data_IF_469528793582
#
_entry.id   IF_469528793582
#
_cell.length_a   1.000
_cell.length_b   1.000
_cell.length_c   1.000
_cell.angle_alpha   90.00
_cell.angle_beta   90.00
_cell.angle_gamma   90.00
#
_symmetry.space_group_name_H-M   'P 1'
#
loop_
_entity.id
_entity.type
_entity.pdbx_description
1 polymer ?
#
# COMPACT_ATOMS: atom_id res chain seq x y z
N UNK A 1 30.63 -15.14 -0.24
CA UNK A 1 29.77 -14.82 0.55
C UNK A 1 28.44 -14.80 0.23
N UNK A 2 27.41 -15.42 0.65
CA UNK A 2 26.05 -14.75 0.13
C UNK A 2 25.37 -13.46 0.24
N UNK A 3 24.57 -13.14 -0.61
CA UNK A 3 24.09 -11.53 -0.43
C UNK A 3 23.24 -11.56 0.52
N UNK A 4 22.24 -13.09 1.05
CA UNK A 4 21.64 -13.07 2.30
C UNK A 4 22.80 -12.49 3.57
N UNK A 5 23.72 -13.52 3.80
CA UNK A 5 24.72 -12.71 5.20
C UNK A 5 24.91 -11.41 5.03
N UNK A 6 25.03 -10.55 3.77
CA UNK A 6 25.59 -9.29 3.67
C UNK A 6 24.02 -8.10 4.22
N UNK A 7 22.64 -8.62 3.48
CA UNK A 7 21.57 -8.36 3.93
C UNK A 7 21.13 -8.46 4.94
N UNK A 8 21.47 -9.36 6.00
CA UNK A 8 21.19 -9.51 7.34
C UNK A 8 21.92 -8.65 8.37
N UNK A 9 23.28 -8.26 7.83
CA UNK A 9 24.57 -7.88 8.47
C UNK A 9 24.35 -6.51 8.56
N UNK A 10 23.50 -6.10 7.07
CA UNK A 10 23.14 -4.34 7.31
C UNK A 10 22.35 -4.00 7.69
N UNK A 11 20.59 -4.79 7.40
CA UNK A 11 19.45 -4.69 7.75
C UNK A 11 18.65 -5.10 9.41
N UNK A 12 19.48 -6.18 9.93
CA UNK A 12 19.02 -7.20 10.81
C UNK A 12 18.17 -7.59 11.78
N UNK A 13 17.17 -6.43 11.76
CA UNK A 13 16.04 -6.31 12.44
C UNK A 13 14.85 -5.98 12.17
N UNK A 14 14.96 -5.73 10.68
CA UNK A 14 13.92 -5.73 9.64
C UNK A 14 13.65 -6.31 9.13
N UNK A 15 14.46 -7.33 8.45
CA UNK A 15 14.69 -7.99 7.50
C UNK A 15 14.25 -9.38 7.62
N UNK A 16 12.82 -10.70 7.31
CA UNK A 16 12.86 -11.75 7.63
C UNK A 16 12.64 -11.98 5.76
N UNK A 17 13.73 -13.17 5.81
CA UNK A 17 13.90 -14.00 4.89
C UNK A 17 13.22 -15.38 4.91
N UNK A 18 12.13 -15.90 4.22
CA UNK A 18 11.89 -17.36 4.67
C UNK A 18 13.11 -18.60 3.86
N UNK A 19 13.28 -18.03 2.63
CA UNK A 19 14.46 -19.39 2.01
C UNK A 19 15.60 -18.80 1.42
N UNK A 20 16.79 -18.64 1.92
CA UNK A 20 17.78 -18.27 1.57
C UNK A 20 18.51 -18.38 0.30
N UNK A 21 18.21 -19.63 0.46
CA UNK A 21 18.73 -20.34 -1.17
C UNK A 21 18.11 -19.38 -2.17
N UNK A 22 16.48 -19.61 -2.32
CA UNK A 22 16.16 -18.81 -3.81
C UNK A 22 16.45 -17.12 -3.56
N UNK A 23 16.18 -16.91 -2.58
CA UNK A 23 16.86 -15.23 -2.16
C UNK A 23 18.34 -14.98 -3.05
N UNK A 24 19.32 -16.06 -2.77
CA UNK A 24 20.51 -16.11 -3.50
C UNK A 24 20.52 -16.22 -4.90
N UNK A 25 19.49 -17.04 -5.14
CA UNK A 25 19.72 -17.63 -6.68
C UNK A 25 19.00 -16.41 -7.58
N UNK A 26 18.10 -15.87 -6.91
CA UNK A 26 17.07 -14.70 -7.62
C UNK A 26 18.28 -13.18 -8.13
N UNK A 27 18.95 -12.84 -6.19
CA UNK A 27 19.87 -12.22 -6.47
C UNK A 27 20.64 -12.10 -7.67
N UNK A 28 20.99 -13.48 -7.76
CA UNK A 28 22.33 -13.99 -8.77
C UNK A 28 22.14 -13.70 -10.19
N UNK A 29 21.02 -14.07 -10.58
CA UNK A 29 20.48 -14.18 -11.73
C UNK A 29 19.85 -12.06 -12.13
N UNK A 30 19.87 -11.47 -11.34
CA UNK A 30 19.56 -9.66 -11.59
C UNK A 30 20.51 -9.19 -11.81
N UNK A 31 21.82 -9.65 -10.91
CA UNK A 31 23.30 -9.32 -11.45
C UNK A 31 24.05 -10.02 -12.45
N UNK A 32 23.54 -11.05 -12.53
CA UNK A 32 24.13 -12.17 -13.87
C UNK A 32 22.81 -10.79 -15.46
N UNK A 33 22.05 -10.93 -15.18
CA UNK A 33 21.34 -10.56 -16.18
C UNK A 33 21.58 -8.47 -16.83
N UNK A 34 21.76 -7.84 -15.43
CA UNK A 34 22.56 -6.25 -15.81
C UNK A 34 21.56 -5.99 -16.02
N UNK A 35 21.64 -4.15 -15.82
CA UNK A 35 20.47 -3.25 -15.85
C UNK A 35 19.49 -3.10 -17.22
N UNK A 36 20.07 -3.58 -18.06
CA UNK A 36 19.10 -3.60 -19.44
C UNK A 36 17.97 -4.90 -19.50
N UNK A 37 18.41 -5.49 -18.58
CA UNK A 37 17.46 -6.49 -18.24
C UNK A 37 16.51 -6.18 -16.61
N UNK A 38 16.70 -5.16 -15.97
CA UNK A 38 16.33 -4.93 -15.11
C UNK A 38 14.92 -4.07 -15.14
N UNK A 39 14.05 -4.73 -14.63
CA UNK A 39 12.75 -3.67 -14.81
C UNK A 39 12.02 -3.59 -12.90
N UNK A 40 11.28 -2.72 -12.66
CA UNK A 40 10.83 -1.92 -11.33
C UNK A 40 9.49 -2.22 -11.31
N UNK A 41 8.75 -2.70 -10.85
CA UNK A 41 7.03 -2.82 -10.39
C UNK A 41 6.66 -2.51 -8.74
N UNK A 42 6.36 -1.47 -8.59
CA UNK A 42 6.28 -0.79 -7.03
C UNK A 42 5.17 -0.13 -7.19
N UNK A 43 4.19 -0.81 -5.83
CA UNK A 43 3.40 0.12 -5.03
C UNK A 43 4.37 1.33 -4.60
N UNK A 44 3.00 2.00 -4.33
CA UNK A 44 2.40 3.60 -3.99
C UNK A 44 2.75 3.89 -2.40
N UNK A 45 1.34 3.59 -1.84
CA UNK A 45 1.33 4.25 -0.57
C UNK A 45 1.56 2.91 0.38
N UNK A 46 2.84 3.63 1.20
CA UNK A 46 3.45 3.03 2.23
C UNK A 46 4.26 2.13 1.85
N UNK A 47 4.60 2.16 0.26
CA UNK A 47 6.04 1.45 0.01
C UNK A 47 7.46 2.36 -0.85
N UNK A 48 6.70 3.39 -1.61
CA UNK A 48 7.53 4.37 -1.87
C UNK A 48 7.36 5.85 -0.91
N UNK A 49 6.14 5.98 -0.31
CA UNK A 49 5.75 6.75 0.99
C UNK A 49 5.76 6.11 2.19
N UNK A 50 6.95 7.09 2.95
CA UNK A 50 6.79 6.20 4.18
C UNK A 50 5.72 6.00 4.94
N UNK A 51 5.95 5.09 5.81
CA UNK A 51 4.40 4.31 6.49
C UNK A 51 4.65 4.60 7.92
N UNK A 52 5.24 5.25 8.63
CA UNK A 52 5.37 6.03 9.88
C UNK A 52 6.03 7.05 10.00
N UNK A 53 5.75 8.01 10.48
CA UNK A 53 6.17 9.60 10.81
C UNK A 53 6.09 10.15 12.07
N UNK A 54 6.98 9.91 12.72
CA UNK A 54 6.64 10.50 14.61
C UNK A 54 5.78 9.91 14.92
N UNK A 55 6.06 8.05 14.80
CA UNK A 55 4.71 7.17 15.70
C UNK A 55 3.44 7.62 15.40
N UNK A 56 3.25 8.08 14.23
CA UNK A 56 1.59 8.51 13.58
C UNK A 56 1.86 7.95 11.98
N UNK A 57 0.75 6.77 11.62
CA UNK A 57 0.78 6.55 10.07
C UNK A 57 0.62 7.82 9.08
N UNK A 58 1.06 7.70 8.09
CA UNK A 58 0.74 8.41 6.94
C UNK A 58 0.10 8.16 6.22
N UNK A 59 -0.74 9.11 5.58
CA UNK A 59 -1.85 9.78 4.81
C UNK A 59 -1.47 8.72 3.23
N UNK A 60 -2.40 7.94 3.43
CA UNK A 60 -2.45 7.48 1.69
C UNK A 60 -2.73 8.23 0.53
N UNK A 61 -2.37 8.11 -0.58
CA UNK A 61 -2.96 9.38 -1.95
C UNK A 61 -4.68 9.39 -1.99
N UNK A 62 -5.30 8.54 -1.44
CA UNK A 62 -6.73 8.84 -0.84
C UNK A 62 -6.92 10.20 0.46
N UNK A 63 -6.47 9.89 1.29
CA UNK A 63 -6.77 10.44 2.47
C UNK A 63 -5.75 11.91 2.24
N UNK A 64 -4.70 12.39 1.21
CA UNK A 64 -4.03 13.41 0.80
C UNK A 64 -5.29 14.07 0.11
N UNK A 65 -6.18 13.41 -0.63
CA UNK A 65 -6.82 13.80 -1.95
C UNK A 65 -8.01 14.48 -0.53
N UNK A 66 -8.68 13.90 0.28
CA UNK A 66 -9.62 13.83 1.35
C UNK A 66 -9.06 15.08 2.44
N UNK A 67 -8.03 15.00 2.56
CA UNK A 67 -7.78 16.38 3.44
C UNK A 67 -7.63 18.03 2.70
N UNK A 68 -7.69 18.31 1.35
CA UNK A 68 -8.23 18.93 0.46
C UNK A 68 -9.32 19.99 0.77
N UNK A 69 -9.05 20.83 1.02
CA UNK A 69 -9.82 22.12 1.61
C UNK A 69 -11.07 22.28 0.99
N UNK A 70 -10.58 22.22 -0.39
CA UNK A 70 -11.94 22.56 -1.27
C UNK A 70 -12.90 21.40 -1.44
N UNK A 71 -12.41 20.12 -1.24
CA UNK A 71 -13.28 20.03 -0.99
C UNK A 71 -15.09 19.79 0.03
N UNK A 72 -16.09 19.53 -0.29
CA UNK A 72 -17.04 20.00 0.38
C UNK A 72 -17.05 18.73 1.89
N UNK A 73 -17.48 19.33 2.71
CA UNK A 73 -17.72 18.46 3.73
C UNK A 73 -18.60 17.40 3.40
N UNK A 74 -19.40 17.35 3.08
CA UNK A 74 -20.62 15.98 2.72
C UNK A 74 -19.62 14.87 2.07
N UNK A 75 -18.54 15.42 0.92
CA UNK A 75 -17.80 14.75 0.53
C UNK A 75 -16.65 13.89 1.92
N UNK A 76 -16.17 14.76 2.25
CA UNK A 76 -15.46 14.08 3.26
C UNK A 76 -15.94 13.07 4.16
N UNK A 77 -17.28 13.55 4.92
CA UNK A 77 -18.28 12.67 5.75
C UNK A 77 -18.29 11.68 5.04
N UNK A 78 -18.85 11.37 3.64
CA UNK A 78 -19.23 10.27 3.07
C UNK A 78 -17.98 9.06 2.97
N UNK A 79 -16.30 9.46 2.97
CA UNK A 79 -15.47 9.05 1.96
C UNK A 79 -15.10 8.36 4.15
N UNK A 80 -15.35 9.24 5.36
CA UNK A 80 -14.90 9.10 6.24
C UNK A 80 -16.16 7.44 6.56
N UNK A 81 -17.16 7.62 6.30
CA UNK A 81 -18.37 7.05 6.47
C UNK A 81 -17.90 5.48 5.55
N UNK A 82 -17.32 5.64 4.37
CA UNK A 82 -16.59 4.49 3.89
C UNK A 82 -15.45 3.85 4.20
N UNK A 83 -14.30 4.51 4.56
CA UNK A 83 -13.34 4.40 5.32
C UNK A 83 -13.97 3.34 6.50
N UNK A 84 -14.49 4.06 7.76
CA UNK A 84 -14.76 3.26 8.94
C UNK A 84 -16.00 2.17 8.44
N UNK A 85 -16.40 1.76 7.77
CA UNK A 85 -17.29 0.44 7.01
C UNK A 85 -16.19 -0.44 6.92
N UNK A 86 -15.18 -0.15 5.82
CA UNK A 86 -14.57 -1.74 5.01
C UNK A 86 -12.89 -1.77 5.40
N UNK A 87 -12.25 -0.54 5.98
CA UNK A 87 -10.87 -0.47 6.47
C UNK A 87 -10.87 -2.12 7.64
N UNK A 88 -11.82 -1.90 8.69
CA UNK A 88 -11.71 -3.12 9.58
C UNK A 88 -11.92 -4.57 8.87
N UNK A 89 -12.46 -4.61 7.42
CA UNK A 89 -12.46 -5.70 6.74
C UNK A 89 -11.44 -6.17 5.84
N UNK A 90 -10.71 -4.90 5.85
CA UNK A 90 -9.42 -5.04 5.01
C UNK A 90 -8.67 -5.65 6.07
N UNK A 91 -8.53 -5.07 7.18
CA UNK A 91 -7.32 -5.44 7.85
C UNK A 91 -7.75 -6.58 9.08
N UNK A 92 -8.72 -7.47 8.31
CA UNK A 92 -9.07 -8.49 9.62
C UNK A 92 -8.41 -9.74 8.89
N UNK A 93 -7.58 -9.95 10.10
CA UNK A 93 -6.27 -11.14 9.52
C UNK A 93 -6.91 -12.45 9.97
N UNK A 94 -8.74 -13.16 10.16
CA UNK A 94 -9.34 -14.00 10.19
C UNK A 94 -10.24 -14.35 8.82
N UNK A 95 -10.07 -13.13 7.91
CA UNK A 95 -10.67 -13.43 6.31
C UNK A 95 -9.69 -13.84 5.53
N UNK A 96 -9.73 -14.71 4.66
CA UNK A 96 -9.00 -14.95 3.48
C UNK A 96 -8.93 -13.65 2.45
N UNK A 97 -8.08 -14.13 1.80
CA UNK A 97 -8.02 -12.51 0.53
C UNK A 97 -9.79 -12.88 0.02
N UNK A 98 -10.37 -13.96 -0.57
CA UNK A 98 -11.74 -14.03 -1.52
C UNK A 98 -12.73 -13.91 -0.70
N UNK A 99 -12.88 -13.84 0.59
CA UNK A 99 -13.63 -13.28 1.37
C UNK A 99 -13.49 -11.98 1.99
N UNK A 100 -12.46 -11.33 1.33
CA UNK A 100 -12.59 -9.78 1.81
C UNK A 100 -12.84 -8.98 0.09
N UNK A 101 -12.44 -9.77 -0.96
CA UNK A 101 -12.19 -9.04 -2.16
C UNK A 101 -13.83 -8.39 -2.46
N UNK A 102 -14.87 -8.87 -2.29
CA UNK A 102 -16.02 -8.63 -2.94
C UNK A 102 -16.34 -7.10 -2.10
N UNK A 103 -15.69 -7.14 -0.41
CA UNK A 103 -15.97 -5.65 0.00
C UNK A 103 -14.67 -4.73 -0.32
N UNK A 104 -14.07 -4.97 -1.04
CA UNK A 104 -12.87 -4.30 -1.30
C UNK A 104 -13.26 -3.06 -2.99
N UNK A 105 -13.60 -4.35 -3.84
CA UNK A 105 -14.68 -4.24 -4.85
C UNK A 105 -15.61 -3.34 -4.50
N UNK A 106 -16.58 -3.08 -4.18
CA UNK A 106 -17.44 -2.19 -3.46
C UNK A 106 -17.47 -0.67 -2.91
N UNK A 107 -15.85 -1.53 -2.01
CA UNK A 107 -15.58 0.34 -1.30
C UNK A 107 -15.30 0.94 -2.59
N UNK A 108 -13.94 0.37 -3.64
CA UNK A 108 -13.40 0.91 -4.61
C UNK A 108 -15.04 1.69 -5.65
N UNK A 109 -16.09 1.07 -5.85
CA UNK A 109 -16.82 1.33 -6.38
C UNK A 109 -17.69 2.74 -5.74
N UNK A 110 -17.72 2.70 -4.46
CA UNK A 110 -18.68 3.73 -4.23
C UNK A 110 -17.81 4.56 -3.70
N UNK A 111 -16.36 4.61 -3.74
CA UNK A 111 -15.72 5.89 -3.77
C UNK A 111 -15.38 6.41 -5.20
N UNK A 112 -15.64 5.81 -5.95
CA UNK A 112 -15.31 6.41 -7.87
C UNK A 112 -17.09 6.97 -7.91
N UNK A 113 -17.70 6.66 -7.62
CA UNK A 113 -19.62 6.99 -7.24
C UNK A 113 -19.33 8.92 -6.71
N UNK A 114 -18.27 9.04 -6.07
CA UNK A 114 -18.63 10.17 -5.06
C UNK A 114 -17.53 11.19 -5.80
N UNK A 115 -16.45 10.54 -6.33
CA UNK A 115 -15.45 11.42 -7.17
C UNK A 115 -16.15 12.24 -8.57
N UNK A 116 -16.65 11.28 -9.27
CA UNK A 116 -17.50 11.73 -10.51
C UNK A 116 -18.68 12.62 -10.39
N UNK A 117 -19.11 12.79 -8.71
CA UNK A 117 -20.30 13.98 -9.47
C UNK A 117 -19.85 15.16 -7.70
N UNK A 118 -18.29 15.88 -7.79
CA UNK A 118 -18.19 16.73 -7.19
C UNK A 118 -18.79 17.97 -7.02
N UNK A 119 -19.47 18.11 -5.92
CA UNK A 119 -20.53 19.56 -6.16
C UNK A 119 -19.13 20.44 -5.26
N UNK A 120 -18.41 21.20 -5.96
CA UNK A 120 -17.56 22.36 -5.68
C UNK A 120 -18.26 23.31 -5.04
N UNK A 121 -18.36 23.94 -3.97
CA UNK A 121 -18.90 25.38 -3.45
C UNK A 121 -17.71 26.28 -4.49
N UNK A 122 -19.18 27.09 -4.80
CA UNK A 122 -18.72 27.91 -5.66
C UNK A 122 -18.31 29.09 -4.97
#
# INVERSE_FOLDING_TARGET
MKFTDEIQQKFASTVHIRCENDVNEKIKQLVSGGPDKLQIISDFDRTITTSEYNNKQTMSSFSVFEACNSLSEDYKEKARTLLQKYRPIEDNTQMTVAQKLPFIEEWWHQSELFVERPVFPI
#
